data_IF_958936804220
#
_entry.id   IF_958936804220
#
_cell.length_a   1.000
_cell.length_b   1.000
_cell.length_c   1.000
_cell.angle_alpha   90.00
_cell.angle_beta   90.00
_cell.angle_gamma   90.00
#
_symmetry.space_group_name_H-M   'P 1'
#
loop_
_entity.id
_entity.type
_entity.pdbx_description
1 polymer ?
#
# COMPACT_ATOMS: atom_id res chain seq x y z
N UNK A 1 -10.70 11.25 0.33
CA UNK A 1 -12.48 11.28 0.54
C UNK A 1 -12.84 12.06 -1.02
N UNK A 2 -11.50 12.28 -1.65
CA UNK A 2 -12.18 12.73 -3.36
C UNK A 2 -11.66 11.93 -4.28
N UNK A 3 -12.42 11.95 -5.13
CA UNK A 3 -12.16 11.39 -6.64
C UNK A 3 -11.65 12.55 -8.19
N UNK A 4 -10.59 12.59 -7.70
CA UNK A 4 -9.96 12.91 -9.52
C UNK A 4 -10.08 14.47 -9.39
N UNK A 5 -9.90 15.18 -8.29
CA UNK A 5 -10.41 16.47 -8.02
C UNK A 5 -11.86 16.82 -7.39
N UNK A 6 -12.96 15.73 -7.48
CA UNK A 6 -14.29 16.09 -6.49
C UNK A 6 -14.30 16.83 -5.66
N UNK A 7 -13.50 17.13 -4.89
CA UNK A 7 -13.53 18.26 -3.85
C UNK A 7 -12.02 18.94 -3.72
N UNK A 8 -12.00 20.72 -3.74
CA UNK A 8 -11.03 21.25 -3.56
C UNK A 8 -10.39 21.31 -2.45
N UNK A 9 -8.66 20.59 -2.09
CA UNK A 9 -9.07 20.92 -0.51
C UNK A 9 -6.81 21.14 -0.70
N UNK A 10 -6.20 21.25 -0.11
CA UNK A 10 -4.67 21.08 0.13
C UNK A 10 -3.96 19.42 0.18
N UNK A 11 -4.41 19.10 0.97
CA UNK A 11 -4.27 17.16 0.83
C UNK A 11 -4.66 16.83 -0.60
N UNK A 12 -5.66 17.23 -1.30
CA UNK A 12 -6.12 16.31 -2.58
C UNK A 12 -4.70 16.89 -3.73
N UNK A 13 -4.34 17.98 -3.78
CA UNK A 13 -3.46 18.57 -4.32
C UNK A 13 -2.06 18.41 -3.87
N UNK A 14 -1.29 17.76 -2.78
CA UNK A 14 -0.73 16.81 -2.17
C UNK A 14 -0.51 15.54 -2.83
N UNK A 15 -1.65 14.90 -2.74
CA UNK A 15 -1.59 13.53 -3.83
C UNK A 15 -1.79 13.73 -4.87
N UNK A 16 -1.91 14.48 -5.98
CA UNK A 16 -1.74 14.97 -7.23
C UNK A 16 -0.14 14.98 -7.17
N UNK A 17 0.29 16.12 -6.84
CA UNK A 17 2.00 16.21 -6.54
C UNK A 17 2.42 14.38 -6.67
N UNK A 18 2.10 13.98 -5.30
CA UNK A 18 2.65 12.64 -5.33
C UNK A 18 2.54 12.00 -5.99
N UNK A 19 1.60 11.55 -7.05
CA UNK A 19 1.43 10.60 -7.92
C UNK A 19 2.17 11.13 -9.20
N UNK A 20 1.94 12.30 -9.80
CA UNK A 20 3.54 13.00 -10.41
C UNK A 20 4.79 12.30 -10.02
N UNK A 21 5.03 12.85 -8.77
CA UNK A 21 6.71 12.52 -9.19
C UNK A 21 7.17 11.14 -8.36
N UNK A 22 5.82 10.01 -8.42
CA UNK A 22 6.30 8.83 -8.19
C UNK A 22 6.07 8.60 -9.99
N UNK A 23 5.49 8.98 -10.46
CA UNK A 23 4.78 8.64 -12.36
C UNK A 23 6.31 8.91 -12.54
N UNK A 24 6.91 10.22 -12.54
CA UNK A 24 8.14 10.44 -13.20
C UNK A 24 9.27 9.84 -12.59
N UNK A 25 9.22 8.72 -11.58
CA UNK A 25 10.40 8.17 -11.14
C UNK A 25 10.08 6.79 -11.91
N UNK A 26 8.84 5.91 -11.78
CA UNK A 26 8.54 4.53 -12.06
C UNK A 26 7.38 4.91 -13.19
N UNK A 27 7.88 5.36 -14.39
CA UNK A 27 6.93 5.76 -15.35
C UNK A 27 6.29 4.56 -16.02
N UNK A 28 6.35 3.33 -15.56
CA UNK A 28 5.98 1.89 -16.35
C UNK A 28 5.24 1.14 -14.72
N UNK A 29 4.86 1.85 -13.52
CA UNK A 29 4.24 1.87 -12.33
C UNK A 29 2.86 2.23 -12.42
N UNK A 30 2.41 1.31 -12.32
CA UNK A 30 0.64 1.23 -12.23
C UNK A 30 -0.24 1.47 -11.40
N UNK A 31 0.26 3.57 -11.75
CA UNK A 31 -0.77 4.08 -10.47
C UNK A 31 -1.26 5.12 -10.76
N UNK A 32 -2.52 5.50 -9.94
CA UNK A 32 -3.22 6.61 -9.94
C UNK A 32 -4.13 6.92 -8.86
N UNK A 33 -4.80 8.21 -8.92
CA UNK A 33 -5.85 8.63 -7.78
C UNK A 33 -5.52 10.24 -8.06
N UNK A 34 -5.98 10.93 -7.09
CA UNK A 34 -6.72 10.44 -5.49
C UNK A 34 -7.96 9.96 -6.05
N UNK A 35 -8.31 9.06 -5.18
CA UNK A 35 -9.24 8.17 -5.18
C UNK A 35 -10.07 7.44 -4.14
N UNK A 36 -11.44 6.91 -3.67
CA UNK A 36 -11.79 6.67 -2.80
C UNK A 36 -11.98 5.70 -2.90
N UNK A 37 -11.72 4.48 -1.80
CA UNK A 37 -11.55 3.17 -1.98
C UNK A 37 -12.64 2.09 -2.69
N UNK A 38 -13.20 2.75 -2.69
CA UNK A 38 -14.50 2.39 -3.65
C UNK A 38 -14.17 2.25 -5.02
N UNK A 39 -14.03 3.21 -5.55
CA UNK A 39 -13.55 3.34 -6.83
C UNK A 39 -12.17 2.50 -7.47
N UNK A 40 -11.06 2.62 -6.19
CA UNK A 40 -10.24 1.52 -6.54
C UNK A 40 -10.42 0.31 -6.72
N UNK A 41 -11.63 -0.16 -5.84
CA UNK A 41 -11.62 -1.44 -5.66
C UNK A 41 -12.51 -2.06 -6.70
N UNK A 42 -13.09 -1.20 -7.42
CA UNK A 42 -13.97 -1.71 -8.71
C UNK A 42 -13.73 -0.99 -9.28
N UNK A 43 -12.96 -2.27 -10.99
CA UNK A 43 -12.44 -1.88 -11.83
C UNK A 43 -13.89 -0.97 -13.26
N UNK A 44 -14.50 -1.94 -12.60
CA UNK A 44 -15.81 -1.48 -13.74
C UNK A 44 -16.45 -0.14 -13.84
N UNK A 45 -16.81 0.35 -12.48
CA UNK A 45 -17.56 1.15 -12.04
C UNK A 45 -16.45 2.50 -11.98
N UNK A 46 -14.93 2.44 -11.90
CA UNK A 46 -13.94 3.29 -12.25
C UNK A 46 -13.91 3.50 -13.85
N UNK A 47 -13.80 2.55 -14.43
CA UNK A 47 -13.77 2.58 -16.12
C UNK A 47 -14.97 3.43 -16.56
N UNK A 48 -16.18 3.05 -16.26
CA UNK A 48 -17.29 3.67 -16.46
C UNK A 48 -17.10 5.31 -15.93
N UNK A 49 -17.03 5.62 -14.62
CA UNK A 49 -17.00 7.38 -14.26
C UNK A 49 -15.54 7.85 -15.19
N UNK A 50 -14.47 7.01 -14.37
CA UNK A 50 -12.84 7.95 -14.87
C UNK A 50 -12.51 7.16 -15.96
N UNK A 51 -12.81 6.27 -17.26
CA UNK A 51 -12.28 5.74 -18.35
C UNK A 51 -10.80 6.32 -18.66
N UNK A 52 -10.60 7.51 -17.97
CA UNK A 52 -8.82 7.68 -18.37
C UNK A 52 -8.17 7.24 -17.30
N UNK A 53 -8.54 6.26 -16.43
CA UNK A 53 -7.88 5.97 -15.19
C UNK A 53 -6.80 4.79 -16.10
N UNK A 54 -5.55 5.29 -15.34
CA UNK A 54 -4.73 4.29 -15.63
C UNK A 54 -4.14 2.92 -14.73
N UNK A 55 -5.31 2.82 -14.19
CA UNK A 55 -5.10 1.41 -13.67
C UNK A 55 -6.88 0.51 -14.29
N UNK A 56 -6.28 -0.71 -14.69
CA UNK A 56 -6.54 -1.41 -15.67
C UNK A 56 -7.22 -2.71 -14.93
N UNK A 57 -6.99 -2.60 -13.77
CA UNK A 57 -8.00 -3.96 -13.10
C UNK A 57 -8.34 -3.37 -11.50
N UNK A 58 -8.61 -3.83 -10.64
CA UNK A 58 -8.88 -3.34 -9.27
C UNK A 58 -8.01 -3.53 -8.27
N UNK A 59 -7.76 -2.46 -8.13
CA UNK A 59 -6.30 -1.66 -7.03
C UNK A 59 -5.90 -3.35 -6.05
N UNK A 60 -4.34 -3.34 -6.12
CA UNK A 60 -4.44 -4.86 -5.13
C UNK A 60 -3.64 -4.03 -3.71
N UNK A 61 -3.20 -2.56 -4.47
CA UNK A 61 -2.33 -1.83 -3.16
C UNK A 61 -2.89 -0.63 -3.13
N UNK A 62 -3.52 -0.41 -1.87
CA UNK A 62 -4.07 0.90 -1.40
C UNK A 62 -2.78 2.06 -0.16
N UNK A 63 -2.47 3.00 -0.93
CA UNK A 63 -1.75 4.00 -0.38
C UNK A 63 -2.32 5.15 0.32
N UNK A 64 -2.56 5.33 1.46
CA UNK A 64 -2.84 6.15 2.49
C UNK A 64 -1.97 7.95 2.57
N UNK A 65 -2.91 8.78 2.63
CA UNK A 65 -2.49 9.74 2.97
C UNK A 65 -1.90 10.47 4.27
N UNK A 66 -2.21 9.29 5.07
CA UNK A 66 -1.87 9.58 6.54
C UNK A 66 -2.14 8.35 7.58
N UNK A 67 -1.29 8.42 8.50
CA UNK A 67 -1.12 7.02 9.34
C UNK A 67 -2.83 6.93 10.05
N UNK A 68 -3.28 7.69 10.63
CA UNK A 68 -4.57 7.58 11.00
C UNK A 68 -5.89 6.85 9.92
N UNK A 69 -5.46 7.32 8.58
CA UNK A 69 -6.42 6.68 7.66
C UNK A 69 -6.10 5.27 7.28
N UNK A 70 -4.51 5.26 6.83
CA UNK A 70 -4.26 3.76 6.90
C UNK A 70 -4.71 2.73 8.07
N UNK A 71 -4.30 3.43 9.24
CA UNK A 71 -4.62 2.06 10.43
C UNK A 71 -5.91 2.25 10.34
N UNK A 72 -6.80 3.16 10.43
CA UNK A 72 -7.91 2.80 10.64
C UNK A 72 -8.98 1.61 9.41
N UNK A 73 -8.31 2.27 7.83
CA UNK A 73 -8.74 0.91 6.90
C UNK A 73 -8.18 -0.42 7.16
N UNK A 74 -6.82 -0.80 8.00
CA UNK A 74 -6.65 -1.51 8.11
C UNK A 74 -7.21 -2.18 9.55
N UNK A 75 -7.44 -1.84 10.34
CA UNK A 75 -8.16 -2.34 11.76
C UNK A 75 -9.46 -2.54 11.00
N UNK A 76 -9.75 -2.14 9.93
CA UNK A 76 -11.58 -2.27 9.73
C UNK A 76 -11.76 -3.25 8.46
N UNK A 77 -10.35 -3.47 7.93
CA UNK A 77 -10.16 -4.53 6.74
C UNK A 77 -9.92 -5.96 7.84
N UNK A 78 -9.45 -5.78 8.80
CA UNK A 78 -8.52 -7.26 9.64
C UNK A 78 -9.88 -7.59 10.79
N UNK A 79 -10.82 -6.61 10.82
CA UNK A 79 -12.04 -7.08 11.83
C UNK A 79 -13.28 -7.33 11.04
N UNK A 80 -13.62 -7.15 9.96
CA UNK A 80 -14.60 -7.18 9.05
C UNK A 80 -14.14 -8.54 7.71
N UNK A 81 -12.83 -8.50 7.10
CA UNK A 81 -12.27 -8.93 6.00
C UNK A 81 -12.20 -10.69 6.06
N UNK A 82 -12.16 -11.27 7.66
CA UNK A 82 -12.13 -12.80 7.96
C UNK A 82 -11.00 -13.26 7.75
N UNK A 83 -9.69 -12.54 7.19
CA UNK A 83 -8.59 -12.71 6.32
C UNK A 83 -7.33 -12.55 7.66
N UNK A 84 -6.49 -13.35 7.42
CA UNK A 84 -5.31 -13.08 8.16
C UNK A 84 -4.38 -12.01 7.68
N UNK A 85 -4.59 -10.83 8.80
CA UNK A 85 -3.83 -9.62 8.56
C UNK A 85 -2.13 -9.82 9.45
N UNK A 86 -1.20 -9.70 7.97
CA UNK A 86 0.42 -10.03 8.25
C UNK A 86 0.90 -8.44 7.92
N UNK A 87 1.75 -8.36 9.70
CA UNK A 87 2.17 -6.73 9.56
C UNK A 87 2.12 -6.65 11.35
N UNK A 88 2.80 -5.13 11.28
CA UNK A 88 3.25 -4.29 10.50
C UNK A 88 4.36 -4.90 9.36
N UNK A 89 4.62 -4.54 8.66
CA UNK A 89 5.92 -4.65 7.90
C UNK A 89 6.85 -3.27 7.43
N UNK A 90 7.93 -3.42 8.34
CA UNK A 90 8.95 -2.20 8.14
C UNK A 90 9.42 -2.25 6.77
N UNK A 91 9.26 -0.73 5.82
CA UNK A 91 9.96 -0.94 4.74
C UNK A 91 11.12 -0.19 5.04
N UNK A 92 12.24 0.44 3.86
CA UNK A 92 13.17 1.34 3.91
C UNK A 92 14.56 1.13 4.53
N UNK A 93 14.36 0.01 5.35
CA UNK A 93 15.63 -0.24 6.51
C UNK A 93 16.57 -0.41 5.61
N UNK A 94 17.74 -0.24 6.25
CA UNK A 94 19.36 -1.28 5.85
C UNK A 94 19.68 -2.52 6.21
N UNK A 95 18.43 -2.91 7.27
CA UNK A 95 18.04 -4.22 7.35
C UNK A 95 16.86 -5.15 7.58
N UNK A 96 16.19 -6.16 7.05
CA UNK A 96 15.43 -6.60 7.72
C UNK A 96 15.25 -6.21 8.87
N UNK A 97 13.87 -5.78 9.48
CA UNK A 97 13.46 -5.61 11.09
C UNK A 97 12.01 -6.05 10.83
N UNK A 98 11.25 -6.57 11.66
CA UNK A 98 9.75 -6.62 12.65
C UNK A 98 10.03 -6.26 13.50
N UNK A 99 8.49 -5.25 13.31
CA UNK A 99 7.83 -4.68 14.59
C UNK A 99 6.46 -5.18 14.83
N UNK A 100 6.84 -5.77 16.30
CA UNK A 100 5.12 -6.84 16.40
C UNK A 100 5.08 -5.74 18.03
N UNK A 101 3.27 -5.85 17.48
CA UNK A 101 2.33 -5.52 19.12
C UNK A 101 2.31 -6.63 20.35
N UNK A 102 2.64 -6.22 21.24
CA UNK A 102 2.33 -7.47 22.92
C UNK A 102 1.56 -7.72 22.39
N UNK A 103 0.33 -7.72 21.80
CA UNK A 103 -0.70 -8.87 22.00
C UNK A 103 -0.87 -9.43 20.76
N UNK A 104 0.33 -9.93 19.91
CA UNK A 104 0.65 -10.36 18.83
C UNK A 104 0.15 -12.23 19.21
N UNK A 105 -0.12 -12.96 18.24
CA UNK A 105 -0.68 -13.85 18.41
C UNK A 105 0.56 -14.95 17.94
N UNK A 106 0.41 -16.06 18.47
CA UNK A 106 1.76 -17.24 17.77
C UNK A 106 1.83 -17.12 16.71
N UNK A 107 0.64 -17.29 15.96
CA UNK A 107 0.94 -17.13 14.20
C UNK A 107 1.24 -16.04 13.98
N UNK A 108 0.95 -14.94 14.04
CA UNK A 108 1.29 -13.33 13.83
C UNK A 108 3.11 -13.79 13.92
N UNK A 109 3.86 -14.23 15.05
CA UNK A 109 4.94 -14.22 15.31
C UNK A 109 5.89 -15.15 14.83
N UNK A 110 5.06 -16.40 14.47
CA UNK A 110 5.76 -17.33 13.34
C UNK A 110 5.69 -16.63 11.84
N UNK A 111 4.59 -15.86 11.65
CA UNK A 111 4.69 -15.47 9.95
C UNK A 111 5.69 -14.21 9.71
N UNK A 112 5.44 -13.59 10.78
CA UNK A 112 6.21 -12.30 10.93
C UNK A 112 8.20 -12.88 10.72
N UNK A 113 8.24 -13.89 11.83
CA UNK A 113 9.92 -14.11 11.73
C UNK A 113 10.06 -14.61 10.42
N UNK A 114 8.81 -15.69 9.78
CA UNK A 114 9.21 -16.57 8.50
C UNK A 114 9.76 -15.43 6.96
N UNK A 115 8.87 -14.65 7.22
CA UNK A 115 8.65 -13.04 6.45
C UNK A 115 10.59 -12.31 6.77
N UNK A 116 10.89 -11.89 7.85
CA UNK A 116 11.85 -11.11 7.78
C UNK A 116 13.32 -12.14 7.49
N UNK A 117 13.04 -13.48 7.83
CA UNK A 117 13.98 -13.99 7.77
C UNK A 117 14.35 -14.59 6.16
N UNK A 118 13.71 -14.42 5.24
CA UNK A 118 13.46 -14.66 3.53
C UNK A 118 13.85 -13.24 3.41
N UNK A 119 13.04 -11.83 3.94
CA UNK A 119 13.91 -10.52 3.35
C UNK A 119 15.17 -10.79 3.49
N UNK A 120 15.81 -11.16 5.04
CA UNK A 120 17.30 -11.19 4.73
C UNK A 120 18.08 -12.21 3.45
N UNK A 121 17.45 -13.26 3.21
CA UNK A 121 18.25 -14.07 2.62
C UNK A 121 17.91 -13.62 1.41
N UNK A 122 17.16 -12.45 0.83
CA UNK A 122 16.83 -11.75 -0.46
C UNK A 122 17.98 -10.74 -0.32
N UNK A 123 18.06 -10.22 0.54
CA UNK A 123 18.91 -8.81 0.27
C UNK A 123 20.54 -9.70 0.30
N UNK A 124 21.02 -10.47 1.05
CA UNK A 124 22.42 -10.87 1.00
C UNK A 124 22.35 -11.75 -0.29
N UNK A 125 21.49 -12.25 -0.96
CA UNK A 125 21.66 -12.38 -2.80
C UNK A 125 21.78 -11.32 -3.07
N UNK A 126 20.93 -10.86 -2.90
CA UNK A 126 21.09 -9.13 -3.89
C UNK A 126 22.51 -8.46 -3.83
N UNK A 127 22.77 -8.14 -2.51
CA UNK A 127 24.52 -7.78 -2.12
C UNK A 127 25.15 -8.48 -3.27
N UNK A 128 25.79 -9.73 -2.68
CA UNK A 128 26.26 -11.15 -3.75
C UNK A 128 25.93 -10.80 -4.71
N UNK A 129 25.20 -10.54 -5.88
CA UNK A 129 24.98 -10.09 -7.01
C UNK A 129 25.66 -8.75 -7.68
N UNK A 130 25.51 -7.65 -6.55
CA UNK A 130 26.17 -6.33 -6.69
C UNK A 130 27.79 -6.25 -6.84
N UNK A 131 28.00 -7.40 -5.90
CA UNK A 131 29.47 -7.50 -5.87
C UNK A 131 30.25 -8.11 -6.38
#
# INVERSE_FOLDING_TARGET
YSNFGSVRHPDVTRIHRTIEMVRARRPTLEIDGEMQPEMALDADRRQQAYGFSRLTRSANTLVFSSLASGNAAYQIAKALGGASAVGPIVLGVGKPVAAMQNAATVEEIVNMTSHVVLQAQQQEQLQQKRA
#
